data_IF_016065420368
#
_entry.id   IF_016065420368
#
_cell.length_a   1.000
_cell.length_b   1.000
_cell.length_c   1.000
_cell.angle_alpha   90.00
_cell.angle_beta   90.00
_cell.angle_gamma   90.00
#
_symmetry.space_group_name_H-M   'P 1'
#
loop_
_entity.id
_entity.type
_entity.pdbx_description
1 polymer ?
#
# COMPACT_ATOMS: atom_id res chain seq x y z
N UNK A 1 6.07 -11.47 8.94
CA UNK A 1 4.49 -11.07 8.89
C UNK A 1 5.24 -9.26 8.92
N UNK A 2 4.98 -8.15 7.66
CA UNK A 2 5.08 -7.11 8.12
C UNK A 2 4.22 -6.10 8.50
N UNK A 3 4.51 -4.79 8.94
CA UNK A 3 4.09 -3.79 9.87
C UNK A 3 2.65 -3.75 8.96
N UNK A 4 2.78 -3.45 7.85
CA UNK A 4 1.36 -3.31 6.82
C UNK A 4 0.60 -4.17 6.94
N UNK A 5 0.60 -5.37 6.82
CA UNK A 5 -0.22 -6.56 6.80
C UNK A 5 -0.35 -6.75 8.61
N UNK A 6 0.06 -6.25 9.47
CA UNK A 6 -0.84 -6.47 10.85
C UNK A 6 -1.57 -5.54 10.66
N UNK A 7 -0.99 -4.16 10.09
CA UNK A 7 -2.34 -2.95 10.31
C UNK A 7 -3.47 -3.20 9.49
N UNK A 8 -3.58 -3.57 8.46
CA UNK A 8 -4.63 -4.10 6.92
C UNK A 8 -4.95 -5.40 7.97
N UNK A 9 -4.61 -6.47 9.02
CA UNK A 9 -5.06 -7.34 9.93
C UNK A 9 -6.23 -6.69 10.65
N UNK A 10 -5.35 -6.00 11.23
CA UNK A 10 -6.28 -5.69 12.61
C UNK A 10 -7.18 -4.78 12.11
N UNK A 11 -7.07 -3.48 11.28
CA UNK A 11 -8.19 -2.97 10.79
C UNK A 11 -9.26 -3.40 10.41
N UNK A 12 -8.68 -4.59 9.14
CA UNK A 12 -10.00 -5.38 8.66
C UNK A 12 -10.73 -6.35 9.73
N UNK A 13 -10.19 -6.63 11.12
CA UNK A 13 -11.06 -7.20 11.89
C UNK A 13 -11.44 -6.54 12.79
N UNK A 14 -11.10 -5.17 13.23
CA UNK A 14 -12.08 -3.97 13.47
C UNK A 14 -13.63 -3.86 12.94
N UNK A 15 -13.00 -3.27 11.74
CA UNK A 15 -14.56 -3.49 10.32
C UNK A 15 -14.98 -4.62 10.58
N UNK A 16 -14.67 -5.96 10.58
CA UNK A 16 -15.67 -7.34 10.81
C UNK A 16 -16.35 -7.07 11.78
N UNK A 17 -15.80 -6.55 13.00
CA UNK A 17 -16.42 -6.60 14.58
C UNK A 17 -17.42 -5.38 14.74
N UNK A 18 -17.30 -4.07 13.98
CA UNK A 18 -18.13 -3.18 13.87
C UNK A 18 -19.43 -3.36 12.73
N UNK A 19 -19.16 -4.64 11.49
CA UNK A 19 -20.64 -4.32 10.89
C UNK A 19 -20.28 -3.73 9.71
N UNK A 20 -18.62 -3.02 9.58
CA UNK A 20 -18.07 -2.42 8.86
C UNK A 20 -17.98 -3.20 7.13
N UNK A 21 -18.98 -3.68 6.56
CA UNK A 21 -19.08 -4.63 5.33
C UNK A 21 -18.17 -4.06 4.56
N UNK A 22 -18.22 -2.81 4.27
CA UNK A 22 -17.18 -2.10 2.90
C UNK A 22 -15.65 -1.68 3.53
N UNK A 23 -15.97 -1.52 4.65
CA UNK A 23 -14.22 -1.88 5.31
C UNK A 23 -13.64 -2.51 5.65
N UNK A 24 -14.12 -3.77 5.93
CA UNK A 24 -13.94 -4.87 6.04
C UNK A 24 -13.02 -5.83 4.52
N UNK A 25 -14.07 -5.61 3.57
CA UNK A 25 -13.73 -6.10 2.04
C UNK A 25 -12.03 -5.05 1.55
N UNK A 26 -12.41 -3.69 1.66
CA UNK A 26 -11.11 -2.35 1.70
C UNK A 26 -10.22 -3.28 1.94
N UNK A 27 -9.80 -3.36 4.18
CA UNK A 27 -8.74 -4.16 4.38
C UNK A 27 -8.41 -5.28 4.11
N UNK A 28 -9.49 -5.96 3.69
CA UNK A 28 -9.36 -7.60 2.94
C UNK A 28 -8.27 -7.72 1.45
N UNK A 29 -8.54 -6.62 0.65
CA UNK A 29 -7.93 -6.24 -0.43
C UNK A 29 -6.76 -5.88 -0.26
N UNK A 30 -6.37 -4.99 0.80
CA UNK A 30 -5.30 -4.14 1.23
C UNK A 30 -4.37 -5.21 1.73
N UNK A 31 -4.52 -6.28 2.46
CA UNK A 31 -3.71 -7.15 3.10
C UNK A 31 -3.52 -8.14 1.97
N UNK A 32 -4.44 -8.46 1.31
CA UNK A 32 -4.10 -9.36 0.41
C UNK A 32 -2.94 -8.37 -0.41
N UNK A 33 -2.88 -7.20 -1.11
CA UNK A 33 -2.02 -6.73 -1.75
C UNK A 33 -0.48 -6.46 -1.03
N UNK A 34 -0.63 -6.07 -0.39
CA UNK A 34 0.82 -6.05 0.52
C UNK A 34 1.05 -7.63 0.68
N UNK A 35 0.25 -8.52 1.17
CA UNK A 35 1.06 -9.67 0.91
C UNK A 35 1.92 -10.46 -0.91
N UNK A 36 0.81 -10.24 -1.91
CA UNK A 36 1.61 -10.33 -3.21
C UNK A 36 2.95 -9.23 -3.36
N UNK A 37 2.85 -8.13 -2.88
CA UNK A 37 4.02 -7.11 -3.35
C UNK A 37 5.27 -7.52 -2.17
N UNK A 38 4.86 -8.05 -1.23
CA UNK A 38 5.37 -8.66 -0.48
C UNK A 38 7.13 -7.61 0.03
N UNK A 39 8.29 -8.18 0.15
CA UNK A 39 9.00 -7.49 0.20
C UNK A 39 9.76 -6.48 -0.78
N UNK A 40 9.18 -6.97 -1.55
CA UNK A 40 10.03 -6.68 -3.67
C UNK A 40 9.33 -5.61 -3.77
N UNK A 41 7.69 -5.68 -3.32
CA UNK A 41 7.02 -4.28 -3.65
C UNK A 41 6.77 -3.18 -2.97
N UNK A 42 7.56 -3.20 -1.75
CA UNK A 42 7.51 -1.81 -1.03
C UNK A 42 8.95 -1.07 -1.35
N UNK A 43 8.33 0.23 -0.68
CA UNK A 43 9.31 0.77 -0.60
C UNK A 43 10.64 0.94 0.15
N UNK A 44 11.83 1.19 -0.07
CA UNK A 44 13.17 1.64 0.93
C UNK A 44 12.77 2.94 1.29
N UNK A 45 13.74 3.26 2.37
CA UNK A 45 13.87 4.50 3.05
C UNK A 45 15.27 5.13 3.33
N UNK A 46 15.89 5.89 2.87
CA UNK A 46 16.89 6.58 3.15
C UNK A 46 16.92 7.47 4.38
N UNK A 47 17.74 7.64 5.30
CA UNK A 47 17.99 8.99 5.93
C UNK A 47 18.36 10.55 5.11
N UNK A 48 17.86 11.32 5.67
CA UNK A 48 17.71 12.36 4.64
C UNK A 48 17.81 13.85 5.33
N UNK A 49 17.52 14.86 5.11
CA UNK A 49 17.45 16.04 5.34
C UNK A 49 16.90 17.12 4.73
N UNK A 50 15.40 17.52 4.99
CA UNK A 50 14.83 18.42 4.62
C UNK A 50 14.50 19.81 5.36
N UNK A 51 14.99 20.87 5.34
CA UNK A 51 14.48 22.38 5.54
C UNK A 51 15.79 22.07 7.12
N UNK A 52 16.95 21.35 7.05
CA UNK A 52 17.18 21.35 8.43
C UNK A 52 16.82 20.20 9.45
N UNK A 53 15.90 19.55 9.45
CA UNK A 53 15.18 18.30 9.51
C UNK A 53 15.47 17.06 9.22
N UNK A 54 15.51 16.60 9.93
CA UNK A 54 15.75 14.94 9.56
C UNK A 54 14.78 14.29 9.60
N UNK A 55 14.65 13.74 7.71
CA UNK A 55 13.67 12.75 7.25
C UNK A 55 13.72 11.37 6.74
N UNK A 56 13.20 11.00 6.57
CA UNK A 56 13.15 9.14 5.94
C UNK A 56 12.73 9.64 4.53
N UNK A 57 13.37 9.72 4.06
CA UNK A 57 13.19 10.00 2.15
C UNK A 57 12.41 7.94 1.47
N UNK A 58 11.32 8.08 0.52
CA UNK A 58 10.72 7.13 1.22
C UNK A 58 10.56 7.01 -0.76
N UNK A 59 11.61 6.23 -1.43
CA UNK A 59 12.02 5.74 -2.60
C UNK A 59 10.90 4.62 -3.43
N UNK A 60 10.30 5.03 -4.61
CA UNK A 60 9.92 4.30 -5.76
C UNK A 60 9.89 3.50 -5.79
N UNK A 61 8.88 2.30 -6.73
CA UNK A 61 8.72 1.69 -7.00
C UNK A 61 8.48 1.60 -8.48
N UNK A 62 9.48 1.60 -9.34
CA UNK A 62 8.90 1.44 -10.98
C UNK A 62 7.56 0.73 -11.41
N UNK A 63 7.65 -0.68 -11.07
CA UNK A 63 6.55 -1.68 -11.40
C UNK A 63 5.20 -1.48 -11.13
N UNK A 64 5.15 -0.55 -9.74
CA UNK A 64 4.19 -0.83 -8.86
C UNK A 64 2.99 0.35 -9.38
N UNK A 65 1.54 0.19 -9.42
CA UNK A 65 1.00 1.08 -9.80
C UNK A 65 1.08 2.87 -8.84
N UNK A 66 0.83 3.55 -9.36
CA UNK A 66 0.73 4.67 -8.46
C UNK A 66 -0.21 4.62 -7.33
N UNK A 67 -1.48 4.29 -7.23
CA UNK A 67 -2.18 3.98 -6.52
C UNK A 67 -2.05 3.26 -5.54
N UNK A 68 -0.77 2.14 -5.51
CA UNK A 68 -0.80 1.63 -4.35
C UNK A 68 0.20 2.10 -3.26
N UNK A 69 0.89 3.16 -3.70
CA UNK A 69 1.83 4.28 -2.88
C UNK A 69 1.05 4.74 -2.39
N UNK A 70 -0.32 5.28 -3.01
CA UNK A 70 -1.33 6.25 -2.08
C UNK A 70 -2.21 5.10 -0.06
N UNK A 71 -2.30 4.16 -0.94
CA UNK A 71 -3.06 3.33 0.12
C UNK A 71 -2.30 3.35 0.97
N UNK A 72 -0.22 2.45 0.89
CA UNK A 72 0.07 1.80 1.32
C UNK A 72 0.85 3.28 2.64
N UNK A 73 0.97 4.32 2.04
CA UNK A 73 1.27 5.63 2.94
C UNK A 73 0.18 5.75 3.96
N UNK A 74 -1.63 5.66 3.17
CA UNK A 74 -2.74 5.57 4.67
C UNK A 74 -2.66 4.37 5.22
N UNK A 75 -1.99 3.46 4.91
CA UNK A 75 -1.63 2.32 6.13
C UNK A 75 -0.66 2.78 7.29
N UNK A 76 -0.04 3.18 6.39
CA UNK A 76 1.21 3.79 7.77
C UNK A 76 1.27 4.78 8.51
N UNK A 77 0.12 5.96 7.74
CA UNK A 77 -0.66 6.91 8.63
C UNK A 77 -1.26 6.47 10.24
N UNK A 78 -2.25 5.36 9.90
CA UNK A 78 -3.00 4.71 10.54
C UNK A 78 -2.59 4.24 11.87
N UNK A 79 -1.59 3.73 11.59
CA UNK A 79 -0.55 2.93 12.65
C UNK A 79 -0.30 4.36 14.07
N UNK A 80 0.67 5.30 13.30
CA UNK A 80 0.33 6.59 13.98
C UNK A 80 -0.30 7.09 14.49
N UNK A 81 -1.97 7.03 14.34
CA UNK A 81 -2.60 7.53 14.69
C UNK A 81 -3.75 6.79 15.92
N UNK A 82 -3.08 5.27 16.14
CA UNK A 82 -3.28 4.74 17.21
C UNK A 82 -2.36 4.62 18.20
N UNK A 83 -1.25 5.22 18.11
CA UNK A 83 -0.98 5.73 19.65
C UNK A 83 -0.06 4.58 20.53
N UNK A 84 0.86 3.70 19.82
CA UNK A 84 1.70 2.68 20.59
C UNK A 84 3.07 3.90 21.40
N UNK A 85 3.07 4.46 22.37
CA UNK A 85 3.81 5.23 22.44
C UNK A 85 5.12 4.50 22.67
N UNK A 86 6.06 5.43 21.81
CA UNK A 86 7.50 4.81 21.60
C UNK A 86 7.93 5.92 20.38
N UNK A 87 8.77 6.59 20.97
CA UNK A 87 10.19 7.57 19.70
C UNK A 87 9.17 7.94 18.76
N UNK A 88 8.88 9.90 18.73
CA UNK A 88 8.56 10.51 17.24
C UNK A 88 8.83 9.49 16.04
N UNK A 89 8.38 9.27 15.47
CA UNK A 89 8.27 8.54 13.54
C UNK A 89 8.93 10.10 13.29
N UNK A 90 10.21 9.98 12.52
CA UNK A 90 10.68 11.20 12.06
C UNK A 90 9.93 11.08 10.82
N UNK A 91 9.83 12.42 10.23
CA UNK A 91 8.81 12.86 9.04
C UNK A 91 8.93 11.99 7.34
N UNK A 92 8.68 11.26 6.98
CA UNK A 92 8.49 10.80 5.54
C UNK A 92 8.50 11.53 4.76
N UNK A 93 9.51 12.06 3.88
CA UNK A 93 9.41 12.24 2.51
C UNK A 93 9.39 11.55 1.16
N UNK A 94 8.35 11.99 0.47
CA UNK A 94 8.12 11.33 -0.82
C UNK A 94 9.08 11.94 -1.89
N UNK A 95 10.00 11.15 -2.76
CA UNK A 95 11.25 11.37 -3.74
C UNK A 95 10.34 11.00 -4.53
N UNK A 96 10.66 11.30 -6.13
CA UNK A 96 10.62 11.24 -7.31
C UNK A 96 11.79 9.85 -7.55
N UNK A 97 12.79 9.65 -6.82
CA UNK A 97 13.81 8.87 -7.15
C UNK A 97 13.41 7.05 -7.13
N UNK A 98 13.51 6.49 -8.09
CA UNK A 98 12.84 5.31 -8.42
C UNK A 98 13.84 4.43 -8.27
N UNK A 99 13.81 3.07 -7.11
CA UNK A 99 14.25 2.09 -6.89
C UNK A 99 14.47 0.67 -7.84
N UNK A 100 15.14 0.16 -8.70
CA UNK A 100 14.91 -0.83 -8.97
C UNK A 100 15.11 -2.31 -7.91
N UNK A 101 13.67 -2.92 -8.32
CA UNK A 101 13.42 -3.82 -7.72
C UNK A 101 12.78 -5.36 -8.07
N UNK A 102 13.27 -6.13 -7.83
CA UNK A 102 13.02 -7.74 -8.60
C UNK A 102 11.39 -7.63 -8.39
N UNK A 103 11.05 -7.72 -9.63
CA UNK A 103 9.04 -8.39 -9.81
C UNK A 103 8.95 -9.24 -8.92
N UNK A 104 7.73 -8.87 -8.46
CA UNK A 104 7.67 -10.31 -7.63
C UNK A 104 6.50 -11.15 -8.24
N UNK A 105 7.08 -12.85 -8.05
CA UNK A 105 6.44 -13.90 -8.38
C UNK A 105 4.76 -13.72 -8.97
N UNK A 106 4.38 -14.43 -9.56
CA UNK A 106 2.75 -14.29 -9.87
C UNK A 106 2.00 -13.04 -9.01
N UNK A 107 2.50 -11.56 -9.51
CA UNK A 107 1.52 -10.49 -9.32
C UNK A 107 0.90 -9.91 -10.53
N UNK A 108 -0.34 -9.82 -10.39
CA UNK A 108 -1.61 -9.59 -10.94
C UNK A 108 -1.31 -8.26 -11.93
N UNK A 109 -1.37 -8.92 -12.99
CA UNK A 109 -1.24 -7.36 -13.67
C UNK A 109 -2.11 -5.91 -13.71
N UNK A 110 -3.06 -6.31 -12.71
CA UNK A 110 -3.91 -4.91 -12.50
C UNK A 110 -2.97 -4.49 -11.07
N UNK A 111 -1.89 -5.00 -10.49
CA UNK A 111 -0.93 -4.18 -9.38
C UNK A 111 0.49 -3.93 -10.46
N UNK A 112 0.79 -3.71 -12.07
CA UNK A 112 1.45 -3.07 -12.27
C UNK A 112 0.94 -1.92 -13.37
N UNK A 113 2.32 -0.98 -13.38
CA UNK A 113 2.20 0.10 -13.94
C UNK A 113 2.52 -0.25 -15.82
N UNK A 114 2.00 0.40 -16.70
CA UNK A 114 2.03 0.48 -18.13
C UNK A 114 3.18 -0.08 -18.36
N UNK A 115 3.91 -1.10 -18.98
CA UNK A 115 4.86 -1.27 -19.91
C UNK A 115 5.32 -2.56 -18.72
N UNK A 116 5.33 -2.57 -17.57
CA UNK A 116 5.34 -3.97 -16.66
C UNK A 116 4.51 -5.21 -17.52
N UNK A 117 5.30 -6.78 -17.50
CA UNK A 117 4.21 -7.60 -17.45
C UNK A 117 4.49 -8.85 -16.61
N UNK A 118 3.11 -9.11 -16.01
CA UNK A 118 3.57 -10.27 -14.74
C UNK A 118 3.77 -11.71 -15.75
N UNK A 119 4.54 -12.59 -14.99
CA UNK A 119 4.97 -13.39 -15.25
C UNK A 119 4.07 -14.26 -15.05
N UNK A 120 2.86 -14.12 -14.21
CA UNK A 120 1.96 -15.51 -14.22
C UNK A 120 1.31 -15.73 -14.92
N UNK A 121 0.85 -17.23 -15.27
CA UNK A 121 0.12 -17.65 -15.83
C UNK A 121 -0.95 -17.14 -15.80
N UNK A 122 -1.69 -17.43 -16.55
CA UNK A 122 -3.11 -16.45 -16.91
C UNK A 122 -3.80 -16.23 -16.17
N UNK A 123 -4.01 -15.03 -15.32
CA UNK A 123 -5.50 -14.94 -14.45
C UNK A 123 -6.52 -14.91 -15.01
N UNK A 124 -7.34 -15.57 -14.75
CA UNK A 124 -8.78 -15.37 -15.94
C UNK A 124 -9.46 -14.08 -15.53
N UNK A 125 -9.77 -13.57 -16.83
CA UNK A 125 -10.28 -12.39 -17.15
C UNK A 125 -10.92 -11.58 -16.04
N UNK A 126 -12.11 -12.56 -15.76
CA UNK A 126 -13.12 -12.39 -14.50
C UNK A 126 -12.51 -12.00 -13.29
N UNK A 127 -11.31 -12.38 -13.04
CA UNK A 127 -10.18 -11.72 -11.37
C UNK A 127 -9.52 -10.79 -12.10
N UNK A 128 -9.12 -10.86 -13.52
CA UNK A 128 -8.76 -9.41 -13.46
C UNK A 128 -9.45 -8.29 -13.18
N UNK A 129 -11.19 -8.15 -13.59
CA UNK A 129 -11.95 -7.48 -13.36
C UNK A 129 -12.29 -6.95 -12.15
N UNK A 130 -12.23 -8.44 -11.30
CA UNK A 130 -12.84 -7.91 -9.74
C UNK A 130 -11.71 -6.92 -9.43
N UNK A 131 -10.71 -7.43 -9.18
CA UNK A 131 -9.43 -7.19 -8.89
C UNK A 131 -9.35 -5.61 -9.08
N UNK A 132 -9.69 -4.88 -10.31
CA UNK A 132 -9.34 -3.88 -10.99
C UNK A 132 -10.65 -2.84 -9.99
N UNK A 133 -12.14 -3.75 -10.02
CA UNK A 133 -12.85 -2.81 -9.40
C UNK A 133 -12.42 -2.73 -7.53
N UNK A 134 -11.66 -3.74 -7.47
CA UNK A 134 -11.54 -3.87 -5.63
C UNK A 134 -10.19 -2.16 -5.75
N UNK A 135 -9.19 -2.16 -6.42
CA UNK A 135 -8.57 -1.33 -6.20
C UNK A 135 -9.36 -0.20 -6.43
N UNK A 136 -10.30 0.26 -7.42
CA UNK A 136 -10.89 1.40 -7.78
C UNK A 136 -11.51 1.63 -6.27
N UNK A 137 -12.60 0.97 -5.87
CA UNK A 137 -13.19 0.55 -4.71
C UNK A 137 -12.67 0.69 -3.23
N UNK A 138 -11.24 0.75 -3.35
CA UNK A 138 -10.67 0.69 -2.19
C UNK A 138 -9.96 2.05 -1.86
N UNK A 139 -9.33 2.24 -3.28
CA UNK A 139 -8.56 3.76 -3.15
C UNK A 139 -9.68 5.18 -3.39
N UNK A 140 -11.25 4.83 -3.49
CA UNK A 140 -12.49 5.95 -3.73
C UNK A 140 -12.59 5.77 -1.98
N UNK A 141 -12.94 4.78 -0.91
CA UNK A 141 -12.83 4.28 -0.14
C UNK A 141 -11.64 5.39 1.40
N UNK A 142 -11.03 5.17 0.84
CA UNK A 142 -9.25 5.81 1.09
C UNK A 142 -9.95 7.43 1.04
N UNK A 143 -10.22 7.65 -0.17
CA UNK A 143 -9.86 9.00 -0.12
C UNK A 143 -11.30 9.44 0.53
N UNK A 144 -12.25 9.14 0.86
CA UNK A 144 -13.45 9.57 1.39
C UNK A 144 -13.24 9.42 2.71
N UNK A 145 -12.66 8.67 3.23
CA UNK A 145 -12.73 8.28 4.75
C UNK A 145 -11.79 8.95 5.55
N UNK A 146 -10.12 9.49 4.36
CA UNK A 146 -9.13 9.35 5.00
C UNK A 146 -8.29 10.68 4.63
N UNK A 147 -9.15 11.59 3.82
CA UNK A 147 -9.04 12.67 3.06
C UNK A 147 -7.04 12.99 2.88
N UNK A 148 -6.95 11.95 1.21
CA UNK A 148 -5.64 11.40 1.44
C UNK A 148 -5.21 12.88 0.44
N UNK A 149 -4.78 13.91 0.87
CA UNK A 149 -4.21 15.05 0.67
C UNK A 149 -2.73 14.54 -0.45
N UNK A 150 -2.91 14.82 -1.69
CA UNK A 150 -1.43 14.90 -2.70
C UNK A 150 -0.88 16.32 -2.54
#
# INVERSE_FOLDING_TARGET
>A
MTQRQTIATIEQQDCKDNGDIEGYECWGFILYAVTVFGIDGMSDEEDDEENGEKVKSVLDVGFRRPEFRTLFQSVDIRHVAKGQGGRKLRRRVEVSKMVERQLPRNIPCVFLSPGFQSSSNAIPQEAIIQLEADLVRTVNLFWDRYNMLI
#
